data_IF_339493098144
#
_entry.id   IF_339493098144
#
_cell.length_a   1.000
_cell.length_b   1.000
_cell.length_c   1.000
_cell.angle_alpha   90.00
_cell.angle_beta   90.00
_cell.angle_gamma   90.00
#
_symmetry.space_group_name_H-M   'P 1'
#
loop_
_entity.id
_entity.type
_entity.pdbx_description
1 polymer ?
#
# COMPACT_ATOMS: atom_id res chain seq x y z
N UNK A 1 2.06 -11.51 -14.26
CA UNK A 1 1.68 -11.24 -12.48
C UNK A 1 0.98 -10.10 -12.04
N UNK A 2 -0.39 -10.07 -11.68
CA UNK A 2 -1.43 -9.56 -11.57
C UNK A 2 -1.66 -9.14 -9.61
N UNK A 3 -1.84 -8.30 -9.84
CA UNK A 3 -3.12 -7.43 -7.85
C UNK A 3 -3.93 -7.16 -8.47
N UNK A 4 -4.36 -6.74 -7.27
CA UNK A 4 -5.67 -5.68 -7.22
C UNK A 4 -5.34 -4.65 -6.23
N UNK A 5 -5.96 -3.76 -6.43
CA UNK A 5 -5.54 -2.56 -5.56
C UNK A 5 -7.47 -2.60 -4.92
N UNK A 6 -7.75 -1.58 -3.37
CA UNK A 6 -8.77 -1.09 -3.00
C UNK A 6 -8.73 0.07 -2.54
N UNK A 7 -9.38 1.57 -3.37
CA UNK A 7 -9.26 2.69 -3.11
C UNK A 7 -9.97 2.82 -1.30
N UNK A 8 -9.77 3.24 -0.48
CA UNK A 8 -9.62 3.19 0.69
C UNK A 8 -10.44 4.85 0.84
N UNK A 9 -11.92 4.53 1.87
CA UNK A 9 -12.74 5.33 2.11
C UNK A 9 -12.91 5.25 3.84
N UNK A 10 -11.71 5.98 4.42
CA UNK A 10 -12.04 6.35 5.83
C UNK A 10 -12.68 6.15 6.69
N UNK A 11 -13.30 7.61 6.14
CA UNK A 11 -14.88 8.06 6.48
C UNK A 11 -16.15 7.03 6.56
N UNK A 12 -16.54 6.47 5.44
CA UNK A 12 -17.20 5.66 5.08
C UNK A 12 -17.35 3.97 5.87
N UNK A 13 -16.64 3.00 6.43
CA UNK A 13 -17.04 2.00 7.33
C UNK A 13 -15.16 1.75 7.56
N UNK A 14 -14.85 0.69 8.54
CA UNK A 14 -13.64 0.51 9.42
C UNK A 14 -13.13 -0.27 8.27
N UNK A 15 -11.77 -0.04 8.61
CA UNK A 15 -10.68 -0.81 8.12
C UNK A 15 -11.01 -2.26 8.41
N UNK A 16 -11.68 -2.84 8.90
CA UNK A 16 -11.71 -3.93 8.73
C UNK A 16 -12.56 -4.47 7.61
N UNK A 17 -13.65 -3.83 7.87
CA UNK A 17 -15.07 -4.21 7.01
C UNK A 17 -14.35 -3.78 5.56
N UNK A 18 -13.53 -3.08 5.19
CA UNK A 18 -13.07 -3.02 4.07
C UNK A 18 -11.99 -3.70 3.74
N UNK A 19 -11.33 -3.90 4.21
CA UNK A 19 -10.41 -5.19 4.06
C UNK A 19 -11.29 -6.66 4.03
N UNK A 20 -11.91 -7.23 4.35
CA UNK A 20 -12.75 -8.06 4.52
C UNK A 20 -13.90 -8.08 2.92
N UNK A 21 -14.36 -7.46 2.43
CA UNK A 21 -14.68 -6.41 1.26
C UNK A 21 -13.95 -6.58 0.14
N UNK A 22 -12.51 -6.24 0.51
CA UNK A 22 -12.01 -6.41 -0.93
C UNK A 22 -11.33 -7.74 -0.99
N UNK A 23 -11.31 -8.41 0.07
CA UNK A 23 -10.93 -9.85 0.63
C UNK A 23 -11.64 -10.86 -0.18
N UNK A 24 -13.16 -10.52 -0.19
CA UNK A 24 -14.02 -11.04 -0.74
C UNK A 24 -14.63 -10.98 -2.34
N UNK A 25 -13.99 -9.58 -2.78
CA UNK A 25 -14.28 -9.35 -4.30
C UNK A 25 -13.03 -9.15 -4.94
N UNK A 26 -12.02 -10.23 -4.90
CA UNK A 26 -10.65 -10.48 -5.70
C UNK A 26 -9.71 -9.79 -4.86
N UNK A 27 -9.32 -9.39 -3.96
CA UNK A 27 -8.47 -8.39 -3.29
C UNK A 27 -7.60 -9.50 -2.76
N UNK A 28 -7.90 -11.26 -2.83
CA UNK A 28 -7.16 -12.14 -2.08
C UNK A 28 -5.70 -12.27 -2.34
N UNK A 29 -4.91 -12.80 -1.79
CA UNK A 29 -3.86 -13.13 -2.30
C UNK A 29 -3.59 -14.92 -1.90
N UNK A 30 -2.38 -15.56 -2.75
CA UNK A 30 -2.10 -16.57 -3.39
C UNK A 30 -0.85 -17.11 -3.18
N UNK A 31 -0.22 -17.85 -2.49
CA UNK A 31 1.18 -18.43 -3.08
C UNK A 31 1.73 -19.40 -4.39
N UNK A 32 0.59 -18.69 -5.53
CA UNK A 32 0.68 -19.57 -6.96
C UNK A 32 1.83 -18.50 -7.95
N UNK A 33 2.97 -17.29 -7.13
CA UNK A 33 3.78 -17.20 -7.91
C UNK A 33 3.39 -16.02 -9.07
N UNK A 34 1.96 -15.72 -9.07
CA UNK A 34 1.36 -14.89 -10.27
C UNK A 34 0.42 -13.75 -9.27
N UNK A 35 0.31 -13.75 -8.08
CA UNK A 35 -0.90 -13.09 -7.24
C UNK A 35 0.08 -12.22 -6.73
N UNK A 36 0.38 -10.82 -6.80
CA UNK A 36 0.58 -9.64 -5.83
C UNK A 36 -0.03 -10.08 -4.54
N UNK A 37 0.52 -9.61 -3.29
CA UNK A 37 -1.04 -8.66 -2.05
C UNK A 37 -1.27 -8.02 -2.99
N UNK A 38 -2.87 -8.28 -1.80
CA UNK A 38 -3.49 -6.83 -2.66
C UNK A 38 -3.06 -5.59 -1.83
N UNK A 39 -3.42 -4.56 -2.49
CA UNK A 39 -3.21 -3.22 -2.13
C UNK A 39 -4.49 -2.19 -1.67
N UNK A 40 -3.49 -1.86 -0.39
CA UNK A 40 -4.70 -0.39 0.10
C UNK A 40 -4.21 0.59 -0.84
N UNK A 41 -4.79 1.35 -1.52
CA UNK A 41 -4.85 2.71 -1.88
C UNK A 41 -5.33 3.89 -0.75
N UNK A 42 -4.01 4.28 -0.62
CA UNK A 42 -4.16 5.61 0.53
C UNK A 42 -3.50 7.19 0.00
N UNK A 43 -5.16 7.86 -0.36
CA UNK A 43 -4.80 9.28 -1.50
C UNK A 43 -5.59 10.44 -0.61
N UNK A 44 -5.60 11.14 -1.30
CA UNK A 44 -6.68 12.50 -1.59
C UNK A 44 -7.72 11.93 -1.11
N UNK A 45 -8.94 12.41 -0.51
CA UNK A 45 -10.51 12.22 -0.64
C UNK A 45 -10.75 12.70 -1.98
N UNK A 46 -11.02 11.85 -2.82
CA UNK A 46 -11.83 12.75 -3.92
C UNK A 46 -12.70 13.07 -4.17
N UNK A 47 -13.50 12.85 -2.90
CA UNK A 47 -15.08 13.09 -2.87
C UNK A 47 -15.55 14.11 -1.60
N UNK A 48 -14.37 15.16 -0.83
CA UNK A 48 -14.46 16.13 -0.58
C UNK A 48 -13.37 16.65 -0.28
N UNK A 49 -13.25 18.13 0.82
CA UNK A 49 -12.85 18.98 0.47
C UNK A 49 -11.37 18.39 1.74
N UNK A 50 -11.91 17.49 2.74
CA UNK A 50 -10.67 17.04 3.63
C UNK A 50 -9.99 16.04 2.90
N UNK A 51 -8.39 16.73 2.77
CA UNK A 51 -7.86 15.44 2.38
C UNK A 51 -7.49 14.15 3.29
N UNK A 52 -7.63 14.03 4.78
CA UNK A 52 -7.68 13.15 5.18
C UNK A 52 -8.22 12.69 5.80
N UNK A 53 -9.86 13.11 4.65
CA UNK A 53 -11.37 12.67 5.62
C UNK A 53 -11.68 12.85 6.62
N UNK A 54 -10.99 14.05 7.38
CA UNK A 54 -11.65 14.56 8.74
C UNK A 54 -11.36 13.32 9.80
N UNK A 55 -10.23 12.82 9.75
CA UNK A 55 -9.30 12.25 10.53
C UNK A 55 -8.05 12.87 11.15
N UNK A 56 -7.79 12.59 12.54
CA UNK A 56 -6.63 13.12 12.85
C UNK A 56 -5.96 11.76 12.52
N UNK A 57 -4.17 12.08 12.19
CA UNK A 57 -3.32 10.92 12.21
C UNK A 57 -3.00 9.74 12.79
N UNK A 58 -3.44 9.97 14.57
CA UNK A 58 -3.58 8.61 15.40
C UNK A 58 -5.14 7.76 14.74
N UNK A 59 -5.84 8.44 14.55
CA UNK A 59 -7.71 8.09 13.71
C UNK A 59 -7.23 7.10 12.59
N UNK A 60 -6.52 7.92 11.46
CA UNK A 60 -5.68 7.47 10.02
C UNK A 60 -4.86 6.21 10.67
N UNK A 61 -4.15 6.10 11.33
CA UNK A 61 -3.19 5.00 11.83
C UNK A 61 -4.10 3.97 12.64
N UNK A 62 -4.77 4.14 12.91
CA UNK A 62 -5.94 2.96 13.83
C UNK A 62 -6.40 2.68 12.66
N UNK A 63 -6.97 3.28 11.66
CA UNK A 63 -8.43 2.65 10.73
C UNK A 63 -6.89 1.79 9.32
N UNK A 64 -6.19 2.46 9.64
CA UNK A 64 -4.80 1.83 8.48
C UNK A 64 -4.56 0.34 9.19
N UNK A 65 -3.88 0.71 10.56
CA UNK A 65 -3.96 -1.14 11.63
C UNK A 65 -4.84 -1.77 11.28
N UNK A 66 -6.24 -1.97 11.33
CA UNK A 66 -7.39 -2.39 11.21
C UNK A 66 -7.59 -3.06 9.82
N UNK A 67 -7.09 -2.54 8.47
CA UNK A 67 -6.97 -2.86 7.62
C UNK A 67 -5.60 -3.88 7.45
N UNK A 68 -4.72 -3.18 7.57
CA UNK A 68 -3.56 -4.30 7.63
C UNK A 68 -3.59 -5.62 8.35
N UNK A 69 -4.06 -5.60 9.91
CA UNK A 69 -4.26 -6.27 10.20
C UNK A 69 -5.42 -8.12 9.66
N UNK A 70 -6.50 -7.17 9.55
CA UNK A 70 -7.39 -7.99 8.89
C UNK A 70 -7.10 -8.81 7.63
N UNK A 71 -6.27 -8.47 6.92
CA UNK A 71 -6.20 -8.54 5.42
C UNK A 71 -4.86 -10.19 5.57
N UNK A 72 -3.91 -9.36 6.90
CA UNK A 72 -2.91 -10.28 6.50
C UNK A 72 -3.17 -11.23 7.63
N UNK A 73 -4.33 -11.75 8.45
CA UNK A 73 -4.51 -12.31 9.05
C UNK A 73 -5.24 -13.48 8.36
N UNK A 74 -6.07 -12.98 7.16
CA UNK A 74 -6.38 -13.81 6.70
C UNK A 74 -5.91 -14.11 5.47
N UNK A 75 -4.98 -13.73 5.34
CA UNK A 75 -4.07 -13.98 3.90
C UNK A 75 -2.81 -14.61 4.03
N UNK A 76 -1.96 -14.13 5.69
CA UNK A 76 -0.56 -15.16 6.15
C UNK A 76 0.60 -13.74 5.42
N UNK A 77 -0.17 -13.14 5.02
CA UNK A 77 0.99 -11.27 4.68
C UNK A 77 0.26 -10.40 4.30
N UNK A 78 1.08 -9.30 4.59
CA UNK A 78 0.91 -7.85 4.60
C UNK A 78 -0.07 -7.24 3.41
N UNK A 79 -0.71 -6.44 3.35
CA UNK A 79 -0.77 -5.99 1.84
C UNK A 79 -0.26 -4.90 1.72
N UNK A 80 0.23 -4.31 0.50
CA UNK A 80 0.76 -3.58 0.54
C UNK A 80 0.36 -1.98 0.48
N UNK A 81 1.04 -1.38 0.61
CA UNK A 81 -0.03 0.38 0.44
C UNK A 81 0.31 1.30 -0.20
N UNK A 82 -0.48 1.96 -1.36
CA UNK A 82 0.27 2.87 -2.10
C UNK A 82 -0.40 4.13 -1.84
N UNK A 83 0.57 4.88 -1.71
CA UNK A 83 0.47 6.34 -1.25
C UNK A 83 1.39 7.44 -1.72
N UNK A 84 1.04 8.74 -1.75
CA UNK A 84 2.25 9.63 -2.03
C UNK A 84 3.08 9.89 -0.67
N UNK A 85 4.27 10.34 -0.59
CA UNK A 85 4.92 11.02 0.63
C UNK A 85 4.33 12.28 1.30
N UNK A 86 3.38 13.21 0.49
CA UNK A 86 2.67 14.22 0.92
C UNK A 86 1.41 13.55 1.60
N UNK A 87 0.84 13.11 1.10
CA UNK A 87 -0.25 12.96 1.69
C UNK A 87 0.28 11.84 3.17
N UNK A 88 0.54 11.00 3.33
CA UNK A 88 0.84 10.49 4.26
C UNK A 88 1.84 10.95 5.39
N UNK A 89 2.46 11.63 4.77
CA UNK A 89 3.24 12.66 5.84
C UNK A 89 2.33 13.56 6.28
N UNK A 90 1.05 14.09 6.14
CA UNK A 90 -0.21 14.87 6.35
C UNK A 90 -0.70 14.26 7.01
N UNK A 91 -1.39 12.80 6.94
CA UNK A 91 -2.30 12.47 7.07
C UNK A 91 -2.27 11.49 8.18
N UNK A 92 -1.18 11.03 8.35
CA UNK A 92 -0.58 9.65 9.33
C UNK A 92 1.05 9.98 10.10
N UNK A 93 1.42 10.62 9.36
CA UNK A 93 2.94 11.13 9.90
C UNK A 93 3.60 10.22 10.81
N UNK A 94 4.51 10.05 11.80
CA UNK A 94 4.87 8.74 12.19
C UNK A 94 3.91 8.28 13.48
N UNK A 95 2.57 8.00 13.05
CA UNK A 95 1.59 7.15 13.92
C UNK A 95 1.67 6.00 13.68
N UNK A 96 2.39 5.36 12.39
CA UNK A 96 2.21 3.83 11.89
C UNK A 96 3.20 3.50 11.80
N UNK A 97 4.30 3.76 12.70
CA UNK A 97 5.78 3.19 12.40
C UNK A 97 5.48 0.95 12.41
N UNK A 98 4.87 0.97 13.04
CA UNK A 98 4.21 -1.17 13.38
C UNK A 98 4.29 -1.30 11.63
N UNK A 99 2.95 -0.08 11.14
CA UNK A 99 2.40 -1.12 9.89
C UNK A 99 3.48 -0.76 9.13
N UNK A 100 4.55 0.21 8.98
CA UNK A 100 5.64 0.79 7.83
C UNK A 100 6.11 -0.27 7.95
N UNK A 101 6.55 -0.96 9.07
CA UNK A 101 7.56 -2.30 9.59
C UNK A 101 7.28 -3.36 8.14
N UNK A 102 6.29 -3.24 8.04
CA UNK A 102 5.10 -5.04 7.81
C UNK A 102 4.84 -4.48 6.16
N UNK A 103 4.61 -3.96 6.18
CA UNK A 103 3.71 -3.40 4.80
C UNK A 103 4.90 -2.70 3.83
N UNK A 104 4.73 -3.49 2.38
CA UNK A 104 5.38 -2.79 1.27
C UNK A 104 4.73 -1.73 0.86
N UNK A 105 5.63 -0.68 0.47
CA UNK A 105 6.03 0.36 0.08
C UNK A 105 5.58 0.23 -1.54
N UNK A 106 4.45 1.09 -2.21
CA UNK A 106 4.17 1.36 -3.68
C UNK A 106 3.82 2.70 -3.43
N UNK A 107 4.89 3.50 -4.11
CA UNK A 107 5.15 4.87 -3.72
C UNK A 107 4.90 5.55 -5.40
N UNK A 108 3.76 6.48 -4.93
CA UNK A 108 3.06 7.31 -6.24
C UNK A 108 3.99 8.88 -6.27
N UNK A 109 4.86 9.08 -7.48
CA UNK A 109 5.16 10.03 -7.49
C UNK A 109 5.86 10.07 -8.71
N UNK A 110 5.08 11.35 -9.45
CA UNK A 110 5.08 11.41 -10.76
C UNK A 110 6.52 12.40 -11.63
N UNK A 111 7.39 11.77 -11.23
CA UNK A 111 8.58 12.46 -11.71
C UNK A 111 10.04 11.56 -11.87
N UNK A 112 11.58 12.06 -12.68
CA UNK A 112 12.48 11.10 -12.55
C UNK A 112 12.99 10.14 -11.82
N UNK A 113 12.43 10.88 -10.53
CA UNK A 113 13.15 10.11 -9.39
C UNK A 113 12.38 9.95 -8.17
N UNK A 114 12.49 9.05 -7.27
CA UNK A 114 11.45 8.31 -6.34
C UNK A 114 11.34 9.72 -5.15
N UNK A 115 12.18 9.89 -5.01
CA UNK A 115 12.28 11.30 -4.04
C UNK A 115 12.41 11.01 -2.52
N UNK A 116 12.05 12.42 -1.49
CA UNK A 116 12.02 11.20 -0.57
C UNK A 116 10.84 10.58 -0.03
N UNK A 117 11.15 9.61 0.53
CA UNK A 117 9.88 8.42 0.80
C UNK A 117 9.02 8.96 1.85
N UNK A 118 7.61 8.47 2.12
CA UNK A 118 7.13 8.59 3.11
C UNK A 118 7.81 8.41 4.71
N UNK A 119 7.28 8.49 6.00
CA UNK A 119 7.71 8.54 7.12
C UNK A 119 7.36 6.94 7.65
N UNK A 120 8.41 6.33 7.73
CA UNK A 120 8.33 5.30 8.15
C UNK A 120 8.71 4.11 7.21
N UNK A 121 9.34 4.67 5.65
CA UNK A 121 9.85 4.06 5.34
C UNK A 121 11.51 4.03 4.38
N UNK A 122 12.12 2.83 4.57
CA UNK A 122 13.36 3.06 4.07
C UNK A 122 14.13 2.85 2.50
N UNK A 123 12.65 1.92 2.01
CA UNK A 123 12.78 1.86 0.66
C UNK A 123 11.47 1.48 0.55
N UNK A 124 11.40 1.06 -0.69
CA UNK A 124 10.05 1.04 -1.87
C UNK A 124 10.01 0.23 -2.28
N UNK A 125 8.94 -0.70 -2.37
CA UNK A 125 8.43 -1.87 -3.17
C UNK A 125 8.10 -1.49 -4.55
N UNK A 126 7.52 -0.86 -5.06
CA UNK A 126 6.72 -0.69 -6.46
C UNK A 126 6.93 1.31 -6.67
N UNK A 127 6.80 1.74 -7.70
CA UNK A 127 7.46 3.05 -7.84
C UNK A 127 6.19 3.43 -9.23
N UNK A 128 5.06 4.08 -9.19
CA UNK A 128 4.39 4.59 -9.98
C UNK A 128 4.90 6.26 -10.45
N UNK A 129 5.87 5.77 -11.64
CA UNK A 129 6.61 7.14 -12.28
C UNK A 129 6.01 8.05 -13.11
N UNK A 130 4.47 7.61 -13.32
CA UNK A 130 3.78 8.17 -14.50
C UNK A 130 2.50 7.83 -14.75
N UNK A 131 1.73 8.60 -14.96
CA UNK A 131 0.07 8.50 -14.75
C UNK A 131 -0.44 8.89 -16.47
N UNK A 132 0.18 9.50 -17.42
CA UNK A 132 0.33 9.33 -18.80
C UNK A 132 0.17 9.00 -19.55
N UNK A 133 -1.04 8.86 -20.17
CA UNK A 133 -2.06 7.85 -20.91
C UNK A 133 -2.31 6.25 -20.07
N UNK A 134 -1.48 5.63 -19.82
CA UNK A 134 -1.45 4.66 -18.46
C UNK A 134 -0.88 4.96 -17.26
N UNK A 135 -1.06 4.38 -16.26
CA UNK A 135 0.16 4.20 -15.27
C UNK A 135 1.17 3.73 -15.50
N UNK A 136 2.01 3.79 -15.31
CA UNK A 136 3.25 3.52 -15.48
C UNK A 136 4.23 3.59 -14.00
N UNK A 137 4.54 1.23 -13.72
CA UNK A 137 5.23 1.49 -12.37
C UNK A 137 6.40 0.96 -13.10
N UNK A 138 7.23 0.88 -12.22
CA UNK A 138 8.64 -0.13 -11.31
C UNK A 138 8.77 -0.57 -10.55
N UNK A 139 8.97 -1.65 -10.31
CA UNK A 139 9.53 -2.56 -9.35
C UNK A 139 11.17 -2.34 -8.89
N UNK A 140 11.46 -2.23 -7.89
CA UNK A 140 12.70 -2.28 -7.13
C UNK A 140 13.57 -3.54 -7.45
N UNK A 141 13.89 -4.03 -8.45
CA UNK A 141 14.51 -4.93 -8.51
C UNK A 141 14.59 -5.09 -9.86
N UNK A 142 14.81 -6.57 -9.88
CA UNK A 142 14.41 -7.57 -11.20
C UNK A 142 12.80 -7.84 -11.49
N UNK A 143 12.79 -9.00 -12.34
CA UNK A 143 11.69 -9.53 -12.72
C UNK A 143 11.99 -10.61 -12.02
N UNK A 144 12.82 -11.23 -10.87
CA UNK A 144 13.02 -12.76 -10.41
C UNK A 144 12.60 -12.04 -9.10
N UNK A 145 12.99 -10.52 -8.66
CA UNK A 145 12.66 -10.08 -7.43
C UNK A 145 11.23 -9.77 -7.35
N UNK A 146 10.60 -9.42 -8.90
CA UNK A 146 9.18 -9.72 -7.96
C UNK A 146 8.31 -11.06 -8.10
N UNK A 147 9.14 -11.93 -8.91
CA UNK A 147 8.05 -13.25 -8.64
C UNK A 147 8.39 -13.97 -7.32
N UNK A 148 9.64 -13.67 -6.85
CA UNK A 148 10.22 -14.32 -5.32
C UNK A 148 9.09 -12.80 -4.25
N UNK A 149 8.48 -11.78 -4.71
CA UNK A 149 8.02 -11.20 -4.00
C UNK A 149 6.40 -11.84 -4.31
N UNK A 150 6.04 -11.79 -5.41
CA UNK A 150 4.44 -12.53 -5.42
C UNK A 150 4.63 -13.57 -4.70
N UNK A 151 5.05 -14.53 -4.58
CA UNK A 151 5.28 -16.05 -3.73
C UNK A 151 5.74 -16.02 -1.89
N UNK A 152 5.64 -14.16 -1.85
CA UNK A 152 6.11 -13.79 -0.47
C UNK A 152 7.84 -14.99 -0.25
N UNK A 153 8.35 -15.06 -1.18
CA UNK A 153 10.05 -15.59 -0.66
C UNK A 153 10.65 -14.00 -0.35
N UNK A 154 11.49 -13.92 0.64
CA UNK A 154 12.66 -13.00 0.88
C UNK A 154 13.39 -12.72 -0.23
N UNK A 155 13.42 -11.60 -0.71
CA UNK A 155 14.46 -11.26 -1.65
C UNK A 155 15.59 -11.47 -1.18
N UNK A 156 16.48 -12.04 -1.64
CA UNK A 156 17.83 -11.58 -1.20
C UNK A 156 18.20 -10.32 -1.11
N UNK A 157 18.84 -9.50 -0.24
CA UNK A 157 19.20 -8.21 -0.12
C UNK A 157 20.49 -8.56 -1.03
N UNK A 158 20.42 -7.02 -1.95
CA UNK A 158 21.52 -6.62 -3.05
C UNK A 158 22.39 -5.84 -1.78
N UNK A 159 23.44 -6.27 -1.54
CA UNK A 159 24.58 -5.46 -1.83
C UNK A 159 24.74 -4.51 -2.56
#
# INVERSE_FOLDING_TARGET
>A
IRGAYHFALPSNSSGQAQATYFSDHGGGWSEDGYTLPGVVDLEYNPYGENACYGLSQTAMASWIRDFVSTYQERWGRAPMIYTSTSWWNMCVGSAASDITAVAPLWIARYSSTVGELPSGWDAWTMWQYSDTGYDHDRMAGTREDLEKFATNETATPRH
#
